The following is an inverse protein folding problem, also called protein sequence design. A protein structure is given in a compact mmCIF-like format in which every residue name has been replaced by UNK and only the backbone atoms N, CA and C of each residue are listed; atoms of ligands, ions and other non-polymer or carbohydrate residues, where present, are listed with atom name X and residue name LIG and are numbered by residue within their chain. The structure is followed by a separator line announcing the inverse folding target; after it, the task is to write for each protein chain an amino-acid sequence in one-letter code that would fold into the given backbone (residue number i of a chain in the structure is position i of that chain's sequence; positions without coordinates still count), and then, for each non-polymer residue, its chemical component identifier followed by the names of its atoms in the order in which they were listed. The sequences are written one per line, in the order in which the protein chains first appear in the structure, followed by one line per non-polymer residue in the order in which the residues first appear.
data_IF_150576709846
#
_entry.id   IF_150576709846
#
_cell.length_a   1.000
_cell.length_b   1.000
_cell.length_c   1.000
_cell.angle_alpha   90.00
_cell.angle_beta   90.00
_cell.angle_gamma   90.00
#
_symmetry.space_group_name_H-M   'P 1'
#
loop_
_entity.id
_entity.type
_entity.pdbx_description
1 polymer ?
#
# COMPACT_ATOMS: atom_id res chain seq x y z
N UNK A 1 -5.98 19.73 12.78
CA UNK A 1 -4.91 19.69 13.55
C UNK A 1 -3.79 19.31 12.15
N UNK A 2 -2.58 20.12 12.37
CA UNK A 2 -1.70 20.40 11.56
C UNK A 2 -1.09 19.29 10.67
N UNK A 3 -0.56 18.91 9.60
CA UNK A 3 0.42 17.77 9.60
C UNK A 3 1.81 17.66 10.82
N UNK A 4 2.47 18.45 10.64
CA UNK A 4 3.54 18.42 11.02
C UNK A 4 3.12 17.98 13.35
N UNK A 5 2.13 18.86 13.36
CA UNK A 5 1.74 18.06 14.42
C UNK A 5 1.40 16.57 14.59
N UNK A 6 0.35 16.14 13.58
CA UNK A 6 0.30 15.42 13.66
C UNK A 6 1.85 13.82 13.40
N UNK A 7 2.61 14.02 12.62
CA UNK A 7 3.86 13.53 12.99
C UNK A 7 4.48 13.64 13.85
N UNK A 8 4.64 14.15 14.97
CA UNK A 8 5.26 14.59 16.12
C UNK A 8 4.43 13.54 17.20
N UNK A 9 3.22 13.54 16.81
CA UNK A 9 2.31 13.02 18.10
C UNK A 9 1.71 11.21 17.72
N UNK A 10 2.44 11.19 16.84
CA UNK A 10 2.32 9.53 16.21
C UNK A 10 2.77 8.60 17.30
N UNK A 11 2.04 7.75 18.42
CA UNK A 11 2.18 6.52 19.44
C UNK A 11 2.50 7.29 20.55
N UNK A 12 2.55 8.84 20.64
CA UNK A 12 2.27 9.24 22.04
C UNK A 12 1.48 9.11 23.27
N UNK A 13 1.98 8.68 24.08
CA UNK A 13 0.68 8.33 25.19
C UNK A 13 0.02 6.74 24.91
N UNK A 14 0.72 5.94 23.80
CA UNK A 14 -0.04 4.52 23.46
C UNK A 14 0.19 3.61 24.58
N UNK A 15 0.92 4.26 25.15
CA UNK A 15 1.64 2.79 26.39
C UNK A 15 0.88 3.56 28.02
N UNK A 16 -0.36 2.64 28.14
CA UNK A 16 -1.58 2.63 29.22
C UNK A 16 -0.78 1.60 30.57
N UNK A 17 0.13 1.12 30.34
CA UNK A 17 1.04 -0.24 31.33
C UNK A 17 1.65 0.83 32.18
N UNK A 18 2.58 1.65 31.84
CA UNK A 18 3.52 2.60 32.25
C UNK A 18 3.66 3.83 32.14
N UNK A 19 2.66 4.65 30.94
CA UNK A 19 2.43 5.64 30.92
C UNK A 19 3.76 6.58 30.73
N UNK A 20 4.50 5.81 29.63
CA UNK A 20 5.65 5.97 28.85
C UNK A 20 5.01 7.05 28.02
N UNK A 21 5.72 7.79 27.33
CA UNK A 21 5.54 9.40 26.29
C UNK A 21 5.65 8.42 25.13
N UNK A 22 6.94 7.47 24.55
CA UNK A 22 6.75 7.06 23.51
C UNK A 22 6.38 5.74 23.52
N UNK A 23 6.01 5.34 22.44
CA UNK A 23 5.25 3.67 22.19
C UNK A 23 6.57 2.62 22.63
N UNK A 24 6.58 1.94 23.41
CA UNK A 24 7.77 1.05 23.29
C UNK A 24 7.97 0.18 22.86
N UNK A 25 8.99 -0.24 22.18
CA UNK A 25 9.31 -1.57 20.99
C UNK A 25 8.93 -3.00 21.64
N UNK A 26 8.07 -3.85 21.07
CA UNK A 26 7.29 -4.76 21.39
C UNK A 26 7.91 -5.95 20.91
N UNK A 27 9.27 -6.15 21.44
CA UNK A 27 9.91 -7.37 20.74
C UNK A 27 9.78 -9.04 21.29
N UNK A 28 8.18 -9.30 21.43
CA UNK A 28 8.15 -10.74 21.47
C UNK A 28 7.15 -11.27 20.78
N UNK A 29 7.17 -12.67 20.59
CA UNK A 29 6.33 -13.49 19.95
C UNK A 29 5.16 -13.52 19.91
N UNK A 30 4.29 -13.79 21.07
CA UNK A 30 3.14 -13.82 21.36
C UNK A 30 3.06 -13.20 22.69
N UNK A 31 1.29 -13.01 23.19
CA UNK A 31 1.07 -12.54 24.20
C UNK A 31 0.14 -13.48 25.23
N UNK A 32 0.62 -12.68 26.59
CA UNK A 32 -0.51 -13.88 27.72
C UNK A 32 -2.21 -13.35 27.25
N UNK A 33 -2.47 -14.90 27.36
CA UNK A 33 -4.22 -15.06 27.11
C UNK A 33 -4.74 -14.70 28.61
N UNK A 34 -5.97 -13.87 29.25
CA UNK A 34 -6.33 -13.86 30.03
C UNK A 34 -7.35 -15.35 31.10
N UNK A 35 -7.69 -15.81 29.46
CA UNK A 35 -8.76 -17.75 29.32
C UNK A 35 -8.26 -18.16 28.15
N UNK A 36 -8.65 -19.05 27.82
CA UNK A 36 -8.90 -20.10 26.74
C UNK A 36 -10.06 -19.16 26.07
N UNK A 37 -9.78 -19.35 24.61
CA UNK A 37 -10.81 -18.63 23.85
C UNK A 37 -11.18 -16.25 24.11
N UNK A 38 -10.28 -16.01 25.50
CA UNK A 38 -10.37 -14.33 25.27
C UNK A 38 -8.84 -13.62 24.67
N UNK A 39 -9.13 -12.78 24.21
CA UNK A 39 -8.18 -12.02 24.09
C UNK A 39 -7.95 -10.67 24.54
N UNK A 40 -6.73 -9.94 24.57
CA UNK A 40 -6.09 -8.70 24.56
C UNK A 40 -5.90 -7.83 24.04
N UNK A 41 -6.59 -8.23 22.47
CA UNK A 41 -6.54 -7.74 21.00
C UNK A 41 -4.89 -7.81 20.79
N UNK A 42 -3.97 -8.71 21.52
CA UNK A 42 -3.13 -9.29 20.83
C UNK A 42 -2.94 -10.71 21.36
N UNK A 43 -2.20 -10.97 20.07
CA UNK A 43 -2.16 -12.99 20.40
C UNK A 43 -0.68 -13.22 19.79
N UNK A 44 -0.43 -12.63 18.61
CA UNK A 44 0.64 -13.43 17.82
C UNK A 44 1.22 -12.34 16.71
N UNK A 45 2.76 -11.81 17.33
CA UNK A 45 3.48 -10.55 16.72
C UNK A 45 3.43 -10.50 15.31
N UNK A 46 3.32 -12.01 14.62
CA UNK A 46 3.27 -11.72 12.90
C UNK A 46 1.33 -11.24 12.81
N UNK A 47 0.51 -11.26 13.50
CA UNK A 47 -0.93 -11.15 13.09
C UNK A 47 -1.07 -9.62 13.84
N UNK A 48 -0.45 -9.23 14.83
CA UNK A 48 -1.05 -8.04 15.75
C UNK A 48 0.31 -7.47 16.06
N UNK A 49 1.04 -6.25 16.57
CA UNK A 49 2.42 -6.33 17.93
C UNK A 49 2.06 -4.89 18.05
N UNK A 50 2.07 -4.33 18.77
CA UNK A 50 1.74 -2.93 19.68
C UNK A 50 2.50 -2.36 18.77
N UNK A 51 3.50 -2.35 18.63
CA UNK A 51 4.69 -1.48 18.05
C UNK A 51 4.34 -0.90 16.56
N UNK A 52 4.04 -2.01 15.67
CA UNK A 52 3.63 -2.00 14.66
C UNK A 52 2.21 -1.35 14.25
N UNK A 53 1.30 -1.96 15.15
CA UNK A 53 -0.10 -1.21 15.23
C UNK A 53 -0.05 0.26 14.53
N UNK A 54 0.65 0.96 16.07
CA UNK A 54 1.41 2.29 15.76
C UNK A 54 1.34 3.10 14.95
N UNK A 55 2.58 2.31 14.07
CA UNK A 55 2.49 2.61 12.43
C UNK A 55 1.73 2.75 11.57
N UNK A 56 0.68 1.51 11.72
CA UNK A 56 -0.18 1.40 10.52
C UNK A 56 -1.12 2.47 10.58
N UNK A 57 -1.45 2.58 12.26
CA UNK A 57 -2.47 3.45 12.10
C UNK A 57 -1.97 5.08 11.94
N UNK A 58 -0.86 5.60 12.08
CA UNK A 58 0.07 6.82 11.59
C UNK A 58 -0.10 6.59 10.60
N UNK A 59 0.08 6.11 9.39
CA UNK A 59 0.49 6.09 8.13
C UNK A 59 -0.92 6.22 7.05
N UNK A 60 -1.87 5.39 8.01
CA UNK A 60 -3.64 5.16 7.35
C UNK A 60 -4.11 6.89 7.69
N UNK A 61 -3.70 7.26 8.72
CA UNK A 61 -4.22 8.55 9.14
C UNK A 61 -3.16 9.60 8.15
N UNK A 62 -2.41 9.59 8.15
CA UNK A 62 -1.59 10.10 7.64
C UNK A 62 -1.99 10.47 6.05
N UNK A 63 -2.44 9.43 5.14
CA UNK A 63 -2.58 9.21 3.91
C UNK A 63 -4.47 9.19 4.09
N UNK A 64 -5.12 9.63 4.64
CA UNK A 64 -6.41 9.85 4.91
C UNK A 64 -6.63 8.42 4.67
N UNK A 65 -6.42 7.74 4.93
CA UNK A 65 -7.09 6.35 4.75
C UNK A 65 -7.80 5.56 5.90
N UNK A 66 -8.34 4.19 5.42
CA UNK A 66 -9.04 3.82 6.64
C UNK A 66 -8.41 2.80 7.54
N UNK A 67 -7.19 2.14 6.90
CA UNK A 67 -6.10 1.05 7.46
C UNK A 67 -4.44 1.34 6.59
N UNK A 68 -3.57 1.01 7.85
CA UNK A 68 -2.52 0.90 6.92
C UNK A 68 -1.54 -0.31 7.41
N UNK A 69 -0.75 -1.34 6.84
CA UNK A 69 -0.07 -2.11 6.72
C UNK A 69 0.91 -2.16 6.54
N UNK A 70 2.14 -2.79 7.51
CA UNK A 70 3.30 -2.30 7.65
C UNK A 70 4.16 -3.72 6.94
N UNK A 71 5.03 -3.69 5.93
CA UNK A 71 5.37 -5.10 5.70
C UNK A 71 7.42 -4.88 5.76
N UNK A 72 7.95 -5.84 5.39
CA UNK A 72 9.55 -6.13 5.40
C UNK A 72 9.97 -5.39 4.64
N UNK A 73 9.36 -5.28 3.23
CA UNK A 73 9.91 -3.92 2.12
C UNK A 73 9.13 -3.26 0.99
N UNK A 74 8.81 -2.70 0.51
CA UNK A 74 7.75 -2.21 -0.53
C UNK A 74 7.36 -2.99 -1.28
N UNK A 75 8.89 -4.14 -1.55
CA UNK A 75 8.27 -5.43 -2.95
C UNK A 75 7.51 -6.42 -1.83
N UNK A 76 7.55 -6.52 -0.81
CA UNK A 76 6.49 -7.30 -0.32
C UNK A 76 5.05 -7.04 0.39
N UNK A 77 5.06 -5.55 0.36
CA UNK A 77 3.61 -4.98 0.30
C UNK A 77 3.52 -4.69 -1.34
N UNK A 78 3.58 -4.55 -2.33
CA UNK A 78 3.43 -4.61 -3.78
C UNK A 78 2.78 -5.95 -3.91
N UNK A 79 4.17 -7.13 -3.60
CA UNK A 79 3.58 -8.66 -3.95
C UNK A 79 2.27 -8.63 -3.08
N UNK A 80 1.98 -8.66 -2.18
CA UNK A 80 0.88 -8.70 -1.15
C UNK A 80 0.18 -7.97 -1.77
N UNK A 81 -0.40 -7.09 -2.50
CA UNK A 81 -1.23 -6.11 -2.87
C UNK A 81 -2.15 -7.01 -4.67
N UNK A 82 -1.01 -7.56 -5.09
CA UNK A 82 -0.83 -7.99 -6.13
C UNK A 82 -1.25 -8.99 -6.17
N UNK A 83 -1.18 -9.76 -5.24
CA UNK A 83 -1.93 -11.23 -4.71
C UNK A 83 -3.55 -11.82 -4.07
N UNK A 84 -3.51 -10.03 -4.16
CA UNK A 84 -5.57 -9.79 -4.41
C UNK A 84 -5.81 -10.52 -5.38
N UNK A 85 -5.19 -10.67 -6.66
CA UNK A 85 -5.99 -10.90 -8.44
C UNK A 85 -5.38 -12.61 -8.25
N UNK A 86 -6.17 -12.61 -9.24
CA UNK A 86 -6.18 -14.68 -9.44
C UNK A 86 -5.45 -14.83 -11.00
N UNK A 87 -5.50 -15.19 -11.17
CA UNK A 87 -4.73 -16.08 -12.73
C UNK A 87 -6.08 -15.60 -13.90
N UNK A 88 -5.30 -15.16 -14.77
CA UNK A 88 -5.81 -14.54 -16.42
C UNK A 88 -6.19 -13.39 -15.84
N UNK A 89 -6.18 -12.27 -14.69
CA UNK A 89 -6.21 -11.19 -14.55
C UNK A 89 -5.19 -10.19 -15.01
N UNK A 90 -5.60 -9.30 -15.58
CA UNK A 90 -4.66 -8.49 -16.03
C UNK A 90 -4.48 -6.56 -14.86
N UNK A 91 -3.53 -6.42 -15.23
CA UNK A 91 -3.23 -5.20 -14.50
C UNK A 91 -1.93 -4.46 -15.86
N UNK A 92 -3.12 -3.02 -15.70
CA UNK A 92 -2.37 -1.97 -16.69
C UNK A 92 -1.50 -1.30 -15.61
N UNK A 93 0.13 -1.11 -15.84
CA UNK A 93 0.85 -0.87 -15.12
C UNK A 93 1.66 0.63 -15.65
N UNK A 94 2.17 1.78 -15.15
CA UNK A 94 2.95 2.52 -15.89
C UNK A 94 4.29 2.41 -16.28
N UNK A 95 4.54 2.50 -17.89
CA UNK A 95 5.53 2.07 -18.40
C UNK A 95 6.87 2.34 -18.05
N UNK A 96 7.21 2.99 -16.85
CA UNK A 96 8.13 4.37 -16.65
C UNK A 96 7.92 4.12 -15.05
N UNK A 97 8.39 3.14 -14.66
CA UNK A 97 8.17 2.79 -12.84
C UNK A 97 9.52 2.11 -12.52
N UNK A 98 9.60 1.79 -10.82
CA UNK A 98 11.04 1.19 -10.48
C UNK A 98 10.68 0.07 -10.90
N UNK A 99 12.39 -0.41 -11.11
CA UNK A 99 12.53 -1.71 -11.88
C UNK A 99 12.33 -2.78 -11.50
N UNK A 100 12.23 -2.99 -9.65
CA UNK A 100 11.89 -3.92 -8.52
C UNK A 100 10.71 -4.54 -9.02
N UNK A 101 9.69 -3.66 -9.55
CA UNK A 101 8.10 -3.83 -9.78
C UNK A 101 8.23 -4.40 -11.29
N UNK A 102 8.67 -3.43 -12.13
CA UNK A 102 8.83 -4.43 -13.73
C UNK A 102 9.47 -6.01 -13.37
N UNK A 103 10.22 -5.97 -12.65
CA UNK A 103 10.89 -7.54 -12.28
C UNK A 103 10.43 -8.57 -11.85
N UNK A 104 9.21 -8.13 -10.78
CA UNK A 104 8.64 -8.50 -9.87
C UNK A 104 7.48 -9.83 -11.20
N UNK A 105 6.79 -8.53 -11.77
CA UNK A 105 5.26 -9.09 -12.65
C UNK A 105 5.94 -10.14 -14.01
N UNK A 106 7.03 -9.47 -14.63
CA UNK A 106 7.27 -10.28 -15.95
C UNK A 106 8.29 -11.56 -15.09
N UNK A 107 9.06 -11.76 -13.91
CA UNK A 107 9.88 -12.88 -13.84
C UNK A 107 8.98 -13.60 -12.80
N UNK A 108 8.38 -13.39 -12.02
CA UNK A 108 7.01 -13.85 -10.69
C UNK A 108 6.18 -14.09 -11.23
N UNK A 109 5.01 -13.01 -11.20
CA UNK A 109 3.39 -12.98 -11.18
C UNK A 109 3.29 -13.96 -12.69
N UNK A 110 3.98 -13.39 -13.38
CA UNK A 110 3.47 -14.04 -15.41
C UNK A 110 3.82 -15.53 -15.07
N UNK A 111 4.55 -16.27 -14.11
CA UNK A 111 4.03 -17.52 -14.23
C UNK A 111 3.22 -17.93 -13.06
N UNK A 112 2.42 -17.16 -12.43
CA UNK A 112 0.95 -17.45 -11.79
C UNK A 112 0.04 -16.86 -12.49
N UNK A 113 -0.07 -16.66 -13.79
CA UNK A 113 -1.11 -16.01 -14.86
C UNK A 113 -1.70 -14.75 -14.69
N UNK A 114 -0.51 -14.32 -13.87
CA UNK A 114 -0.93 -12.70 -14.04
C UNK A 114 -0.51 -11.74 -15.40
N UNK A 115 -1.30 -11.06 -15.82
CA UNK A 115 -0.72 -10.18 -17.16
C UNK A 115 -0.50 -8.66 -16.99
N UNK A 116 0.70 -8.52 -17.51
CA UNK A 116 0.81 -6.88 -17.15
C UNK A 116 1.26 -6.02 -18.18
N UNK A 117 -0.01 -4.60 -18.79
CA UNK A 117 0.25 -4.16 -19.65
C UNK A 117 1.41 -2.79 -19.05
N UNK A 118 2.19 -2.76 -20.06
CA UNK A 118 2.72 -1.22 -19.64
C UNK A 118 2.51 -0.45 -20.69
N UNK A 119 2.23 1.39 -20.14
CA UNK A 119 1.85 2.35 -20.37
C UNK A 119 1.70 3.80 -19.90
N UNK A 120 2.34 4.61 -21.02
CA UNK A 120 2.18 5.86 -20.08
C UNK A 120 0.72 6.24 -19.66
N UNK A 121 0.94 5.78 -18.06
CA UNK A 121 -0.24 6.46 -17.39
C UNK A 121 -0.39 7.88 -17.58
N UNK A 122 0.63 9.09 -17.90
CA UNK A 122 0.51 10.49 -18.27
C UNK A 122 -0.87 10.55 -19.27
N UNK A 123 -1.02 9.32 -20.08
CA UNK A 123 -2.05 9.31 -21.16
C UNK A 123 -2.74 8.82 -20.95
N UNK A 124 -4.10 9.43 -20.82
CA UNK A 124 -5.28 8.70 -20.31
C UNK A 124 -6.02 8.22 -21.49
N UNK A 125 -5.55 8.60 -22.99
CA UNK A 125 -6.68 8.02 -24.21
C UNK A 125 -5.97 6.69 -24.01
N UNK A 126 -4.53 6.63 -24.01
CA UNK A 126 -3.22 5.54 -24.30
C UNK A 126 -4.05 4.41 -23.05
N UNK A 127 -4.43 4.68 -21.80
CA UNK A 127 -4.45 3.85 -20.79
C UNK A 127 -6.01 3.52 -21.09
N UNK A 128 -6.75 4.50 -21.46
CA UNK A 128 -8.75 3.84 -21.49
C UNK A 128 -8.24 2.82 -22.46
N UNK A 129 -7.66 2.92 -23.53
CA UNK A 129 -7.27 2.26 -24.80
C UNK A 129 -7.15 0.65 -24.50
N UNK A 130 -5.95 0.52 -23.58
CA UNK A 130 -5.55 -0.88 -22.94
C UNK A 130 -6.54 -1.54 -21.97
N UNK A 131 -7.91 -1.09 -21.44
CA UNK A 131 -8.67 -1.60 -20.52
C UNK A 131 -9.35 -2.86 -20.87
N UNK A 132 -9.07 -3.93 -21.19
CA UNK A 132 -9.93 -5.55 -21.58
C UNK A 132 -11.16 -5.64 -20.42
N UNK A 133 -11.83 -6.68 -20.51
CA UNK A 133 -12.70 -7.30 -19.99
C UNK A 133 -11.33 -8.24 -18.86
N UNK A 134 -10.73 -8.30 -19.14
CA UNK A 134 -9.69 -9.05 -17.96
C UNK A 134 -9.14 -8.14 -17.13
N UNK A 135 -9.32 -7.09 -17.45
CA UNK A 135 -8.65 -5.97 -16.43
C UNK A 135 -8.85 -5.61 -15.18
N UNK A 136 -8.24 -5.79 -14.24
CA UNK A 136 -8.85 -5.73 -13.17
C UNK A 136 -8.05 -4.45 -11.83
N UNK A 137 -6.91 -4.13 -12.65
CA UNK A 137 -5.99 -3.25 -11.70
C UNK A 137 -5.50 -1.92 -12.71
N UNK A 138 -5.21 -0.91 -11.98
CA UNK A 138 -4.39 0.09 -12.54
C UNK A 138 -3.02 0.33 -11.53
N UNK A 139 -1.84 0.39 -11.80
CA UNK A 139 -0.45 0.17 -10.63
C UNK A 139 -0.25 1.75 -11.46
N UNK A 140 0.42 2.29 -10.87
CA UNK A 140 0.84 3.79 -11.13
C UNK A 140 1.74 4.20 -10.39
N UNK A 141 3.01 4.97 -10.59
CA UNK A 141 3.90 5.34 -10.25
C UNK A 141 3.87 7.05 -10.58
N UNK A 142 3.98 7.93 -9.57
CA UNK A 142 3.55 9.50 -9.72
C UNK A 142 4.13 10.10 -9.12
N UNK A 143 4.88 10.90 -8.96
CA UNK A 143 6.33 11.03 -10.26
C UNK A 143 7.04 9.12 -10.49
N UNK A 144 7.10 9.16 -11.77
CA UNK A 144 7.65 7.66 -11.82
C UNK A 144 9.24 7.75 -11.66
N UNK A 145 10.44 6.72 -11.68
CA UNK A 145 11.18 6.57 -11.02
C UNK A 145 11.99 6.05 -12.83
N UNK A 146 12.84 6.20 -13.37
CA UNK A 146 13.57 7.44 -12.67
C UNK A 146 13.00 8.69 -13.93
N UNK A 147 12.25 8.97 -14.92
CA UNK A 147 12.05 9.51 -15.57
C UNK A 147 11.19 10.77 -15.22
N UNK A 148 10.57 10.65 -13.78
CA UNK A 148 9.69 12.29 -13.25
C UNK A 148 8.56 12.13 -14.25
N UNK A 149 7.94 11.08 -14.78
CA UNK A 149 6.91 11.20 -15.37
C UNK A 149 5.57 11.86 -14.60
N UNK A 150 4.40 12.73 -15.03
CA UNK A 150 3.48 12.57 -13.96
C UNK A 150 2.32 12.11 -14.58
N UNK A 151 1.24 11.72 -13.76
CA UNK A 151 0.24 11.42 -13.93
C UNK A 151 -1.05 11.94 -13.79
N UNK A 152 -2.04 12.38 -14.20
CA UNK A 152 -3.55 12.79 -13.49
C UNK A 152 -3.76 11.54 -12.52
N UNK A 153 -3.83 11.43 -11.12
CA UNK A 153 -4.34 10.53 -10.28
C UNK A 153 -5.95 10.41 -10.36
N UNK A 154 -6.46 11.78 -10.29
CA UNK A 154 -7.75 12.45 -10.29
C UNK A 154 -8.88 11.65 -11.50
N UNK A 155 -8.28 12.54 -12.57
CA UNK A 155 -8.95 11.14 -13.78
C UNK A 155 -8.65 9.54 -13.99
N UNK A 156 -7.54 9.08 -13.97
CA UNK A 156 -7.45 7.84 -13.58
C UNK A 156 -8.13 6.98 -12.10
N UNK A 157 -8.43 7.62 -11.33
CA UNK A 157 -9.08 6.51 -10.01
C UNK A 157 -10.60 7.23 -10.80
N UNK A 158 -11.23 7.87 -11.54
CA UNK A 158 -12.51 8.44 -12.41
C UNK A 158 -12.75 7.07 -13.28
N UNK A 159 -11.94 6.64 -14.62
CA UNK A 159 -11.91 5.86 -15.11
C UNK A 159 -11.52 4.94 -14.81
N UNK A 160 -11.01 4.11 -13.42
CA UNK A 160 -10.86 2.65 -13.46
C UNK A 160 -12.12 2.72 -11.81
N UNK A 161 -13.34 3.51 -11.40
CA UNK A 161 -14.50 3.38 -11.11
C UNK A 161 -14.95 2.83 -12.07
N UNK A 162 -15.82 4.05 -13.00
CA UNK A 162 -16.29 3.84 -14.02
C UNK A 162 -16.19 2.11 -15.05
N UNK A 163 -15.28 1.54 -14.22
CA UNK A 163 -14.68 0.14 -14.76
C UNK A 163 -14.67 -1.32 -13.72
N UNK A 164 -14.91 -0.35 -12.59
CA UNK A 164 -14.79 -1.44 -11.29
C UNK A 164 -13.34 -1.96 -11.39
N UNK A 165 -11.79 -0.87 -11.44
CA UNK A 165 -11.11 -1.50 -11.75
C UNK A 165 -10.78 -1.00 -10.05
N UNK A 166 -9.21 -1.72 -9.53
CA UNK A 166 -8.45 -1.23 -8.27
C UNK A 166 -7.71 -0.05 -9.01
N UNK A 167 -7.32 0.73 -8.23
CA UNK A 167 -6.32 1.98 -8.52
C UNK A 167 -5.27 2.02 -7.71
N UNK A 168 -4.40 1.20 -7.60
CA UNK A 168 -2.78 1.30 -6.66
C UNK A 168 -2.12 2.59 -7.12
N UNK A 169 -1.81 3.00 -6.58
CA UNK A 169 -0.35 4.19 -6.26
C UNK A 169 0.75 4.39 -5.44
N UNK A 170 1.73 3.90 -6.53
CA UNK A 170 2.89 3.63 -5.78
C UNK A 170 3.24 5.54 -5.64
N UNK A 171 3.14 5.56 -3.90
CA UNK A 171 3.48 7.12 -3.11
C UNK A 171 4.87 7.43 -2.93
N UNK A 172 5.74 6.71 -3.46
CA UNK A 172 6.96 6.36 -2.40
C UNK A 172 8.05 7.84 -2.59
N UNK A 173 7.56 8.46 -3.99
CA UNK A 173 8.38 9.58 -4.05
C UNK A 173 7.73 11.02 -3.44
N UNK A 174 6.15 11.05 -3.43
CA UNK A 174 6.10 12.34 -2.69
C UNK A 174 5.50 12.48 -1.29
N UNK A 175 5.12 11.10 -0.97
CA UNK A 175 5.15 10.79 0.46
C UNK A 175 3.80 11.26 0.98
N UNK A 176 2.52 10.75 2.14
CA UNK A 176 1.41 11.85 2.00
C UNK A 176 1.95 13.20 2.62
N UNK A 177 3.21 13.52 2.62
CA UNK A 177 2.82 15.04 2.81
C UNK A 177 2.77 16.28 1.76
N UNK A 178 3.11 15.43 0.37
CA UNK A 178 2.89 16.19 -0.70
C UNK A 178 1.38 16.36 -1.48
N UNK A 179 1.21 14.50 -0.98
CA UNK A 179 -0.09 13.49 -2.30
C UNK A 179 -0.54 12.70 -1.23
N UNK A 180 -1.68 13.03 -1.52
CA UNK A 180 -2.81 12.17 -1.03
C UNK A 180 -4.23 12.18 -1.97
#
# INVERSE_FOLDING_TARGET
MDIKTRLVHTGVRSDKGTGSISCPVYQVATFQHPALGESTGFDYSRTINPTRKVLEEAIARLEGGVRGFAFSSGMAAITTVLALLKAGDRVILSDDLYGGTYRLFNQVLSRYGLIGDYVDTGDLAALAARITTATRAIFVETPTNPLMKVSDLRAIAHLARKRDLLTIVDNTFMTPYLQT
#
